data_IF_890264207028
#
_entry.id   IF_890264207028
#
_cell.length_a   1.000
_cell.length_b   1.000
_cell.length_c   1.000
_cell.angle_alpha   90.00
_cell.angle_beta   90.00
_cell.angle_gamma   90.00
#
_symmetry.space_group_name_H-M   'P 1'
#
loop_
_entity.id
_entity.type
_entity.pdbx_description
1 polymer ?
#
# COMPACT_ATOMS: atom_id res chain seq x y z
N UNK A 1 60.46 -18.87 47.77
CA UNK A 1 60.29 -18.28 47.85
C UNK A 1 59.83 -18.80 46.07
N UNK A 2 58.33 -19.03 45.99
CA UNK A 2 57.86 -18.88 44.92
C UNK A 2 57.02 -17.50 44.87
N UNK A 3 57.61 -17.13 43.35
CA UNK A 3 56.76 -15.80 42.65
C UNK A 3 55.43 -15.45 42.02
N UNK A 4 54.54 -15.80 42.55
CA UNK A 4 53.18 -14.81 42.40
C UNK A 4 53.24 -13.73 41.30
N UNK A 5 53.17 -14.37 40.17
CA UNK A 5 52.85 -13.35 39.07
C UNK A 5 51.29 -13.13 38.77
N UNK A 6 50.57 -11.85 39.39
CA UNK A 6 49.37 -11.45 39.36
C UNK A 6 49.30 -11.07 37.87
N UNK A 7 48.42 -12.24 36.95
CA UNK A 7 47.88 -11.73 35.50
C UNK A 7 46.44 -10.66 36.00
N UNK A 8 46.38 -9.69 35.80
CA UNK A 8 45.22 -8.94 35.68
C UNK A 8 44.73 -8.83 34.16
N UNK A 9 43.58 -9.47 34.32
CA UNK A 9 42.54 -9.91 33.17
C UNK A 9 41.46 -8.36 33.04
N UNK A 10 42.13 -7.67 32.18
CA UNK A 10 41.40 -6.87 31.67
C UNK A 10 40.00 -7.51 30.97
N UNK A 11 38.71 -7.53 31.73
CA UNK A 11 37.45 -7.85 31.19
C UNK A 11 36.92 -6.66 30.59
N UNK A 12 37.28 -6.67 28.72
CA UNK A 12 36.45 -5.97 28.07
C UNK A 12 34.88 -6.03 28.11
N UNK A 13 34.39 -5.12 28.60
CA UNK A 13 32.62 -5.24 28.40
C UNK A 13 32.38 -5.43 26.97
N UNK A 14 32.19 -6.31 25.98
CA UNK A 14 31.79 -6.07 24.94
C UNK A 14 30.41 -5.70 25.47
N UNK A 15 29.90 -4.82 24.60
CA UNK A 15 28.38 -4.03 24.54
C UNK A 15 28.46 -4.38 23.65
N UNK A 16 27.07 -5.24 23.74
CA UNK A 16 26.52 -5.63 22.50
C UNK A 16 25.99 -4.17 21.99
N UNK A 17 26.49 -4.19 20.48
CA UNK A 17 25.58 -3.40 19.63
C UNK A 17 24.39 -4.00 19.45
N UNK A 18 23.92 -2.91 20.63
CA UNK A 18 22.09 -3.56 20.25
C UNK A 18 21.66 -3.48 18.91
N UNK A 19 21.93 -4.40 17.78
CA UNK A 19 21.67 -4.27 16.71
C UNK A 19 19.85 -3.27 16.75
N UNK A 20 20.53 -2.35 15.87
CA UNK A 20 19.70 -0.99 15.72
C UNK A 20 18.97 -1.71 14.98
N UNK A 21 17.39 -2.14 15.16
CA UNK A 21 16.06 -3.24 14.64
C UNK A 21 15.58 -2.77 13.50
N UNK A 22 16.57 -2.18 12.26
CA UNK A 22 16.44 -1.95 11.18
C UNK A 22 15.63 -2.54 10.63
N UNK A 23 14.00 -1.75 10.05
CA UNK A 23 13.02 -2.20 9.03
C UNK A 23 13.96 -1.97 7.48
N UNK A 24 14.76 -2.83 6.77
CA UNK A 24 15.06 -2.51 5.53
C UNK A 24 14.04 -1.90 4.49
N UNK A 25 14.59 -0.52 4.07
CA UNK A 25 14.28 -0.76 2.12
C UNK A 25 13.41 -1.54 1.56
N UNK A 26 12.66 -1.42 0.41
CA UNK A 26 11.97 -2.41 0.04
C UNK A 26 10.86 -2.15 -0.32
N UNK A 27 9.89 -3.30 -1.19
CA UNK A 27 8.88 -2.90 -1.53
C UNK A 27 7.79 -3.37 -0.87
N UNK A 28 6.67 -3.45 -0.41
CA UNK A 28 5.51 -3.61 0.63
C UNK A 28 4.44 -3.38 -0.62
N UNK A 29 3.79 -5.04 -0.11
CA UNK A 29 2.74 -5.70 -1.25
C UNK A 29 1.45 -5.67 -0.06
N UNK A 30 0.60 -4.49 -0.61
CA UNK A 30 -0.87 -4.90 0.10
C UNK A 30 -1.72 -5.21 -0.83
N UNK A 31 -3.34 -5.36 -0.42
CA UNK A 31 -4.44 -5.51 -1.09
C UNK A 31 -5.65 -5.32 -0.76
N UNK A 32 -6.84 -5.48 -1.73
CA UNK A 32 -7.89 -4.10 -1.37
C UNK A 32 -9.16 -5.10 -1.35
N UNK A 33 -10.01 -5.58 -0.60
CA UNK A 33 -11.23 -6.40 -0.56
C UNK A 33 -11.84 -5.28 -1.50
N UNK A 34 -12.65 -6.37 -2.68
CA UNK A 34 -14.14 -5.97 -2.94
C UNK A 34 -15.45 -5.68 -2.17
N UNK A 35 -15.31 -5.91 -0.63
CA UNK A 35 -16.18 -5.93 0.17
C UNK A 35 -16.85 -4.80 0.88
N UNK A 36 -16.77 -3.33 -0.02
CA UNK A 36 -17.58 -2.29 0.28
C UNK A 36 -16.11 -1.50 1.44
N UNK A 37 -15.19 -2.00 1.95
CA UNK A 37 -14.34 -1.12 2.69
C UNK A 37 -13.43 0.11 2.42
N UNK A 38 -13.28 -0.60 0.96
CA UNK A 38 -12.91 0.67 0.25
C UNK A 38 -13.42 0.70 -1.18
N UNK A 39 -13.95 2.58 -1.13
CA UNK A 39 -14.73 3.63 -1.68
C UNK A 39 -14.41 4.45 -1.81
N UNK A 40 -14.89 5.42 -2.83
CA UNK A 40 -15.22 7.26 -2.76
C UNK A 40 -16.29 7.42 -3.50
N UNK A 41 -16.44 8.83 -2.90
CA UNK A 41 -17.79 9.28 -3.43
C UNK A 41 -17.73 10.12 -4.25
N UNK A 42 -18.05 9.79 -5.65
CA UNK A 42 -18.08 10.31 -6.55
C UNK A 42 -18.65 11.22 -6.88
N UNK A 43 -18.21 12.48 -7.57
CA UNK A 43 -18.82 14.00 -7.99
C UNK A 43 -18.53 14.37 -9.67
N UNK A 44 -19.28 14.32 -10.41
CA UNK A 44 -19.21 14.02 -12.04
C UNK A 44 -19.90 15.41 -12.22
N UNK A 45 -19.64 16.23 -12.83
CA UNK A 45 -20.32 17.05 -13.51
C UNK A 45 -20.97 16.92 -14.61
N UNK A 46 -22.15 18.00 -15.04
CA UNK A 46 -22.87 17.83 -16.06
C UNK A 46 -22.21 17.16 -17.30
N UNK A 47 -22.40 16.68 -18.43
CA UNK A 47 -21.83 16.90 -19.69
C UNK A 47 -20.58 15.61 -19.51
N UNK A 48 -19.74 15.45 -18.33
CA UNK A 48 -18.61 14.48 -18.39
C UNK A 48 -18.61 12.92 -18.89
N UNK A 49 -19.95 12.41 -18.65
CA UNK A 49 -19.70 11.13 -18.89
C UNK A 49 -20.42 10.85 -20.57
N UNK A 50 -21.27 11.69 -21.29
CA UNK A 50 -21.78 12.21 -22.28
C UNK A 50 -22.22 13.65 -22.45
N UNK A 51 -22.58 14.46 -23.56
CA UNK A 51 -22.88 15.67 -23.42
C UNK A 51 -24.08 16.00 -22.85
N UNK A 52 -24.76 15.02 -23.43
CA UNK A 52 -26.57 15.74 -22.79
C UNK A 52 -26.80 14.09 -21.37
N UNK A 53 -25.46 14.08 -21.06
CA UNK A 53 -25.44 13.30 -19.15
C UNK A 53 -25.91 14.31 -18.10
N UNK A 54 -26.85 13.88 -17.20
CA UNK A 54 -26.74 14.98 -16.10
C UNK A 54 -25.37 14.79 -15.05
N UNK A 55 -25.45 15.51 -14.53
CA UNK A 55 -24.50 15.90 -13.26
C UNK A 55 -24.31 14.16 -12.47
N UNK A 56 -23.56 13.41 -12.06
CA UNK A 56 -23.57 11.87 -11.31
C UNK A 56 -22.88 12.03 -10.08
N UNK A 57 -23.64 11.92 -9.07
CA UNK A 57 -23.32 11.71 -7.69
C UNK A 57 -22.93 10.35 -6.90
N UNK A 58 -22.53 9.79 -6.47
CA UNK A 58 -22.41 8.50 -6.44
C UNK A 58 -21.23 8.01 -5.56
N UNK A 59 -21.25 6.49 -4.65
CA UNK A 59 -20.49 6.37 -3.89
C UNK A 59 -19.71 4.74 -5.09
N UNK A 60 -18.51 5.24 -5.54
CA UNK A 60 -18.08 3.95 -5.95
C UNK A 60 -17.80 2.39 -5.12
N UNK A 61 -17.66 1.61 -4.88
CA UNK A 61 -16.72 0.78 -4.28
C UNK A 61 -15.72 0.22 -5.22
N UNK A 62 -14.44 0.10 -4.24
CA UNK A 62 -13.59 -0.56 -5.48
C UNK A 62 -12.65 -1.69 -4.78
N UNK A 63 -12.45 -2.65 -5.96
CA UNK A 63 -11.80 -4.01 -5.44
C UNK A 63 -10.22 -3.72 -6.21
N UNK A 64 -9.46 -4.32 -5.29
CA UNK A 64 -8.00 -4.44 -5.79
C UNK A 64 -8.01 -5.35 -6.77
N UNK A 65 -7.30 -5.10 -7.84
CA UNK A 65 -6.77 -5.82 -8.60
C UNK A 65 -4.96 -6.03 -8.59
N UNK A 66 -4.66 -7.50 -8.94
CA UNK A 66 -3.28 -7.50 -8.95
C UNK A 66 -2.53 -6.04 -10.18
N UNK A 67 -1.48 -5.55 -9.30
CA UNK A 67 -1.03 -5.00 -10.38
C UNK A 67 0.07 -6.29 -11.28
N UNK A 68 0.28 -5.88 -12.26
CA UNK A 68 0.91 -6.78 -13.15
C UNK A 68 2.40 -6.52 -12.83
N UNK A 69 2.70 -8.03 -13.10
CA UNK A 69 4.71 -8.19 -12.50
C UNK A 69 5.17 -9.45 -13.53
N UNK A 70 6.28 -9.07 -13.55
CA UNK A 70 7.25 -9.76 -13.94
C UNK A 70 8.68 -10.16 -13.18
N UNK A 71 8.60 -11.20 -12.63
CA UNK A 71 7.97 -12.56 -12.46
C UNK A 71 6.01 -12.30 -12.24
N UNK A 72 5.20 -13.10 -12.64
CA UNK A 72 4.11 -12.84 -12.27
C UNK A 72 3.70 -12.64 -10.75
N UNK A 73 4.57 -13.20 -9.89
CA UNK A 73 4.13 -13.71 -8.60
C UNK A 73 4.91 -12.69 -7.47
N UNK A 74 5.80 -11.84 -7.99
CA UNK A 74 7.40 -10.39 -7.79
C UNK A 74 6.47 -10.04 -6.57
N UNK A 75 5.43 -9.94 -6.44
CA UNK A 75 4.91 -9.02 -4.85
C UNK A 75 3.68 -9.45 -4.76
N UNK A 76 3.53 -10.85 -5.04
CA UNK A 76 2.43 -11.83 -4.12
C UNK A 76 1.12 -11.19 -4.19
N UNK A 77 1.03 -10.69 -5.53
CA UNK A 77 -0.46 -10.43 -6.20
C UNK A 77 -0.64 -9.47 -5.62
N UNK A 78 -0.37 -8.04 -5.35
CA UNK A 78 -0.62 -7.02 -4.44
C UNK A 78 -1.40 -5.84 -5.97
N UNK A 79 -2.47 -5.31 -5.52
CA UNK A 79 -2.70 -4.27 -6.25
C UNK A 79 -2.12 -2.84 -5.80
N UNK A 80 -1.69 -2.37 -4.82
CA UNK A 80 -1.22 -1.48 -4.16
C UNK A 80 0.38 -1.58 -3.20
N UNK A 81 1.24 -1.32 -4.70
CA UNK A 81 2.70 -1.40 -3.91
C UNK A 81 3.06 -0.40 -3.65
N UNK A 82 3.93 -0.49 -2.52
CA UNK A 82 4.29 0.78 -1.73
C UNK A 82 5.73 0.61 -1.62
N UNK A 83 7.12 1.44 -1.78
CA UNK A 83 8.16 1.55 -1.85
C UNK A 83 8.72 2.38 -0.77
N UNK A 84 9.67 1.80 0.67
CA UNK A 84 10.47 2.46 1.47
C UNK A 84 11.91 2.96 0.46
N UNK A 85 11.91 3.81 0.58
CA UNK A 85 13.29 4.91 0.19
C UNK A 85 14.15 4.66 0.51
N UNK A 86 13.96 4.47 1.71
CA UNK A 86 15.55 3.89 3.14
C UNK A 86 14.91 3.17 3.97
N UNK A 87 16.10 2.59 4.65
CA UNK A 87 15.89 2.20 5.84
C UNK A 87 14.85 2.35 6.89
N UNK A 88 14.24 2.07 7.79
CA UNK A 88 13.49 2.52 8.61
C UNK A 88 14.27 2.15 9.95
N UNK A 89 15.05 3.25 10.95
CA UNK A 89 15.68 3.25 11.81
C UNK A 89 14.89 3.42 13.01
N UNK A 90 14.43 2.06 14.27
CA UNK A 90 14.17 3.03 15.58
C UNK A 90 14.73 3.76 16.47
N UNK A 91 14.44 4.82 16.83
CA UNK A 91 14.70 5.74 18.09
C UNK A 91 14.31 4.92 19.47
N UNK A 92 15.23 5.57 20.26
CA UNK A 92 14.44 4.95 21.81
C UNK A 92 13.37 4.97 22.24
N UNK A 93 12.82 5.10 21.51
CA UNK A 93 10.94 5.27 22.06
C UNK A 93 10.21 4.36 21.15
N UNK A 94 11.19 3.37 20.62
CA UNK A 94 10.35 2.85 19.23
C UNK A 94 9.65 3.15 18.20
N UNK A 95 9.97 4.55 18.08
CA UNK A 95 9.61 5.15 16.59
C UNK A 95 10.41 5.16 15.50
N UNK A 96 9.83 4.83 14.19
CA UNK A 96 10.48 4.84 13.02
C UNK A 96 9.64 5.78 12.07
N UNK A 97 10.28 6.92 11.44
CA UNK A 97 10.02 7.68 10.26
C UNK A 97 10.50 7.49 8.47
N UNK A 98 9.80 6.89 7.23
CA UNK A 98 10.83 6.71 6.40
C UNK A 98 9.73 7.01 5.50
N UNK A 99 10.55 7.65 4.19
CA UNK A 99 9.83 7.94 3.30
C UNK A 99 9.38 6.84 2.34
N UNK A 100 8.07 7.31 1.75
CA UNK A 100 7.40 5.97 0.65
C UNK A 100 6.77 6.30 -0.52
N UNK A 101 6.26 5.95 -1.14
CA UNK A 101 6.24 6.41 -2.40
C UNK A 101 5.27 5.12 -3.15
N UNK A 102 3.68 5.32 -3.71
CA UNK A 102 3.75 4.27 -4.70
C UNK A 102 4.00 4.23 -6.12
N UNK A 103 4.44 2.85 -6.19
CA UNK A 103 4.84 2.26 -7.20
C UNK A 103 4.02 1.93 -8.34
N UNK A 104 3.64 1.38 -7.96
CA UNK A 104 1.73 0.44 -8.59
C UNK A 104 0.44 0.55 -8.09
N UNK A 105 -0.38 0.81 -8.56
CA UNK A 105 -1.89 0.64 -8.05
C UNK A 105 -2.90 0.63 -9.10
N UNK A 106 -3.56 -0.58 -8.46
CA UNK A 106 -4.76 -0.83 -9.81
C UNK A 106 -6.01 -1.35 -8.75
N UNK A 107 -6.95 -0.73 -9.24
CA UNK A 107 -8.61 -1.05 -8.84
C UNK A 107 -8.96 -0.91 -9.87
N UNK A 108 -10.48 -1.52 -9.19
CA UNK A 108 -11.66 -1.87 -10.04
C UNK A 108 -12.74 -1.74 -9.74
N UNK A 109 -13.92 -0.93 -9.88
CA UNK A 109 -15.22 -0.97 -9.76
C UNK A 109 -16.04 -1.98 -9.30
N UNK A 110 -16.00 -2.28 -8.17
CA UNK A 110 -16.79 -3.83 -7.40
C UNK A 110 -18.31 -3.62 -8.07
N UNK A 111 -18.99 -1.93 -8.33
CA UNK A 111 -20.27 -1.94 -9.04
C UNK A 111 -19.83 -1.23 -10.43
N UNK A 112 -20.98 -1.99 -11.29
CA UNK A 112 -21.41 -0.72 -12.69
C UNK A 112 -22.11 0.44 -12.02
N UNK A 113 -21.45 1.62 -12.30
CA UNK A 113 -22.10 2.83 -12.19
C UNK A 113 -23.28 2.96 -13.00
N UNK A 114 -24.31 2.94 -12.63
CA UNK A 114 -25.40 3.05 -13.41
C UNK A 114 -25.84 5.04 -12.97
N UNK A 115 -26.16 5.35 -14.36
CA UNK A 115 -26.17 6.44 -14.76
C UNK A 115 -27.65 6.74 -15.50
N UNK A 116 -28.45 8.12 -15.46
CA UNK A 116 -28.85 8.64 -16.86
C UNK A 116 -28.87 8.14 -18.06
N UNK A 117 -27.21 8.25 -18.81
CA UNK A 117 -26.79 8.33 -20.06
C UNK A 117 -26.03 6.41 -20.29
N UNK A 118 -26.24 5.75 -19.49
CA UNK A 118 -25.84 4.31 -19.79
C UNK A 118 -25.57 3.75 -18.31
N UNK A 119 -24.96 2.63 -18.55
CA UNK A 119 -23.83 1.85 -17.53
C UNK A 119 -22.27 2.17 -17.63
N UNK A 120 -21.89 2.29 -16.98
CA UNK A 120 -20.61 2.81 -16.82
C UNK A 120 -19.64 1.47 -16.10
N UNK A 121 -18.55 1.03 -16.19
CA UNK A 121 -17.60 0.54 -15.74
C UNK A 121 -16.59 1.42 -15.30
N UNK A 122 -15.45 1.44 -13.90
CA UNK A 122 -14.71 2.10 -13.62
C UNK A 122 -13.30 1.05 -13.37
N UNK A 123 -12.24 1.75 -13.80
CA UNK A 123 -10.71 1.27 -13.70
C UNK A 123 -9.86 2.20 -13.35
N UNK A 124 -9.08 2.47 -12.33
CA UNK A 124 -8.42 3.02 -11.50
C UNK A 124 -7.04 2.54 -11.35
N UNK A 125 -6.21 3.64 -11.94
CA UNK A 125 -4.45 3.34 -12.28
C UNK A 125 -3.55 4.53 -11.54
N UNK A 126 -2.35 4.50 -11.60
CA UNK A 126 -1.95 5.53 -11.66
C UNK A 126 -1.31 6.41 -12.50
N UNK A 127 -2.04 7.95 -12.13
CA UNK A 127 -1.42 8.40 -13.58
C UNK A 127 -0.05 8.80 -13.59
N UNK A 128 1.09 8.71 -13.20
CA UNK A 128 2.27 9.74 -13.29
C UNK A 128 3.06 9.12 -12.05
N UNK A 129 4.34 9.62 -12.14
CA UNK A 129 5.46 9.54 -11.05
C UNK A 129 4.46 10.14 -9.56
N UNK A 130 4.34 9.17 -8.63
CA UNK A 130 3.76 9.74 -6.97
C UNK A 130 4.91 10.61 -6.62
N UNK A 131 3.78 11.55 -5.55
CA UNK A 131 4.62 12.13 -4.33
C UNK A 131 5.18 11.53 -3.46
N UNK A 132 6.40 11.71 -3.27
CA UNK A 132 6.59 10.69 -1.58
C UNK A 132 6.15 11.25 -0.52
N UNK A 133 5.84 10.60 0.61
CA UNK A 133 5.14 10.69 1.71
C UNK A 133 5.95 10.27 2.95
N UNK A 134 5.59 10.72 4.13
CA UNK A 134 6.44 10.44 5.52
C UNK A 134 5.90 8.98 6.05
N UNK A 135 5.92 7.27 6.11
CA UNK A 135 5.34 6.58 6.96
C UNK A 135 6.04 6.18 8.41
N UNK A 136 5.17 6.88 9.17
CA UNK A 136 5.52 6.66 10.64
C UNK A 136 5.15 4.93 11.34
N UNK A 137 6.36 4.23 11.42
CA UNK A 137 5.74 2.71 12.28
C UNK A 137 6.10 3.25 14.00
N UNK A 138 5.31 2.84 14.64
CA UNK A 138 5.91 2.34 15.74
C UNK A 138 6.15 0.96 15.94
N UNK A 139 6.70 0.41 17.01
CA UNK A 139 6.76 -0.66 18.06
C UNK A 139 6.89 -0.75 18.83
N UNK A 140 5.60 -1.58 19.20
CA UNK A 140 5.20 -1.81 20.80
C UNK A 140 5.63 -3.38 21.20
N UNK A 141 6.25 -4.02 20.67
CA UNK A 141 7.10 -5.14 21.61
C UNK A 141 8.14 -5.78 20.35
N UNK A 142 9.04 -6.66 21.00
CA UNK A 142 9.61 -7.52 19.75
C UNK A 142 9.12 -8.13 18.24
N UNK A 143 7.85 -8.55 18.43
CA UNK A 143 7.04 -9.07 17.70
C UNK A 143 6.38 -8.23 16.49
N UNK A 144 5.84 -6.67 16.96
CA UNK A 144 6.09 -6.10 15.95
C UNK A 144 5.22 -4.54 16.62
N UNK A 145 3.97 -4.30 16.10
CA UNK A 145 3.20 -2.83 16.45
C UNK A 145 2.41 -2.56 15.33
N UNK A 146 2.43 -1.34 14.99
CA UNK A 146 1.36 -0.91 14.05
C UNK A 146 2.07 0.57 13.42
N UNK A 147 1.89 0.95 12.11
CA UNK A 147 1.95 2.16 11.27
C UNK A 147 1.23 2.81 10.72
N UNK A 148 1.33 4.42 10.23
CA UNK A 148 0.64 5.26 9.60
C UNK A 148 0.86 5.48 8.62
N UNK A 149 0.68 5.34 7.65
CA UNK A 149 1.12 5.41 6.14
C UNK A 149 0.46 6.34 5.49
N UNK A 150 0.08 7.53 5.18
CA UNK A 150 -0.49 8.87 4.36
C UNK A 150 0.09 8.43 3.05
N UNK A 151 -0.18 8.57 2.14
CA UNK A 151 -0.46 8.07 0.64
C UNK A 151 -0.50 8.90 -0.45
N UNK A 152 -0.16 10.34 -0.70
CA UNK A 152 0.04 10.65 -2.02
C UNK A 152 -0.39 10.02 -2.93
N UNK A 153 -1.28 9.76 -4.42
CA UNK A 153 -1.91 9.34 -5.22
C UNK A 153 -2.35 9.69 -6.14
N UNK A 154 -1.61 10.23 -7.50
CA UNK A 154 -2.07 11.11 -8.38
C UNK A 154 -3.07 9.68 -9.16
N UNK A 155 -3.84 9.43 -9.54
CA UNK A 155 -4.62 8.94 -10.17
C UNK A 155 -5.67 8.70 -11.81
N UNK A 156 -5.55 7.81 -12.39
CA UNK A 156 -6.25 7.92 -13.45
C UNK A 156 -7.38 7.23 -13.57
N UNK A 157 -8.64 7.87 -13.41
CA UNK A 157 -9.79 7.07 -13.45
C UNK A 157 -10.17 6.74 -15.08
N UNK A 158 -10.40 5.15 -15.59
CA UNK A 158 -10.60 5.38 -16.79
C UNK A 158 -12.80 4.35 -16.67
N UNK A 159 -13.60 5.30 -17.23
CA UNK A 159 -15.36 5.07 -17.42
C UNK A 159 -15.09 4.22 -18.53
N UNK A 160 -15.50 3.22 -18.59
CA UNK A 160 -16.06 2.26 -19.61
C UNK A 160 -17.21 2.00 -19.97
N UNK A 161 -18.73 2.57 -20.77
CA UNK A 161 -19.39 2.46 -21.01
C UNK A 161 -19.88 1.14 -21.87
N UNK A 162 -20.85 0.23 -20.88
CA UNK A 162 -21.53 -1.09 -21.64
C UNK A 162 -22.08 -0.94 -22.83
N UNK A 163 -22.40 -0.11 -23.31
CA UNK A 163 -23.72 0.01 -24.76
C UNK A 163 -22.49 0.02 -25.47
N UNK A 164 -21.55 0.70 -26.37
CA UNK A 164 -20.49 1.08 -27.11
C UNK A 164 -19.29 1.16 -26.90
N UNK A 165 -18.77 0.72 -25.51
CA UNK A 165 -16.86 1.02 -25.39
C UNK A 165 -16.63 2.53 -25.04
N UNK A 166 -17.63 3.67 -25.29
CA UNK A 166 -16.98 5.17 -24.86
C UNK A 166 -15.94 5.26 -23.57
N UNK A 167 -15.57 5.47 -23.77
CA UNK A 167 -14.52 5.99 -22.26
C UNK A 167 -13.99 7.12 -22.47
N UNK A 168 -14.46 7.59 -20.87
CA UNK A 168 -14.08 9.14 -20.11
C UNK A 168 -12.74 8.79 -19.61
N UNK A 169 -11.78 9.31 -19.14
CA UNK A 169 -11.18 9.50 -18.37
C UNK A 169 -11.07 11.11 -16.94
N UNK A 170 -10.95 10.54 -15.85
CA UNK A 170 -10.44 11.89 -14.42
C UNK A 170 -9.69 11.69 -14.11
N UNK A 171 -8.48 12.66 -14.14
CA UNK A 171 -7.42 12.41 -13.28
C UNK A 171 -8.01 12.90 -11.72
N UNK A 172 -7.52 12.66 -10.93
CA UNK A 172 -7.95 12.59 -9.55
C UNK A 172 -6.26 12.73 -8.55
N UNK A 173 -6.14 13.58 -7.63
CA UNK A 173 -4.92 13.23 -6.66
C UNK A 173 -5.52 13.36 -4.98
N UNK A 174 -5.08 12.41 -4.52
CA UNK A 174 -5.70 12.54 -3.40
C UNK A 174 -4.74 11.83 -2.02
N UNK A 175 -5.03 11.98 -0.99
CA UNK A 175 -4.15 11.49 0.10
C UNK A 175 -4.91 10.15 0.65
N UNK A 176 -4.45 8.54 0.04
CA UNK A 176 -4.93 7.70 1.01
C UNK A 176 -4.24 7.74 1.77
N UNK A 177 -5.21 7.26 3.48
CA UNK A 177 -4.46 7.28 4.35
C UNK A 177 -5.02 5.78 5.27
N UNK A 178 -3.89 5.11 6.05
CA UNK A 178 -4.44 4.08 6.43
C UNK A 178 -4.96 4.29 7.60
N UNK A 179 -5.89 3.48 8.42
CA UNK A 179 -6.01 3.91 9.48
C UNK A 179 -5.08 3.85 10.62
N UNK A 180 -5.35 4.97 11.54
CA UNK A 180 -4.74 5.71 12.87
C UNK A 180 -3.85 5.07 13.33
N UNK A 181 -4.02 2.87 13.37
CA UNK A 181 -3.07 2.06 13.50
C UNK A 181 -3.31 1.12 13.03
N UNK A 182 -2.95 0.70 11.86
CA UNK A 182 -2.60 -0.45 10.93
C UNK A 182 -1.44 -1.06 11.71
N UNK A 183 -1.83 -2.74 11.77
CA UNK A 183 -0.91 -3.43 12.38
C UNK A 183 0.41 -3.98 11.67
N UNK A 184 1.75 -4.14 12.30
CA UNK A 184 2.38 -4.92 11.44
C UNK A 184 3.60 -5.91 12.43
N UNK A 185 4.44 -6.48 11.32
CA UNK A 185 4.58 -7.88 12.32
C UNK A 185 6.21 -7.57 12.40
N UNK A 186 7.02 -8.13 13.22
CA UNK A 186 8.37 -8.12 12.59
C UNK A 186 8.87 -9.15 12.60
N UNK A 187 9.91 -9.11 11.39
CA UNK A 187 10.68 -10.43 11.03
C UNK A 187 9.98 -11.31 10.18
N UNK A 188 9.71 -12.49 9.94
CA UNK A 188 9.34 -13.49 9.25
C UNK A 188 8.16 -14.37 9.33
N UNK A 189 6.62 -13.54 8.58
CA UNK A 189 5.60 -14.58 8.67
C UNK A 189 6.02 -15.40 7.75
N UNK A 190 5.81 -17.05 7.94
CA UNK A 190 5.53 -17.85 6.44
C UNK A 190 4.22 -18.15 6.05
N UNK A 191 3.01 -17.12 6.79
CA UNK A 191 1.78 -17.33 6.24
C UNK A 191 2.05 -15.88 5.71
N UNK A 192 2.48 -14.67 5.95
CA UNK A 192 2.74 -13.41 5.44
C UNK A 192 2.67 -13.12 3.85
N UNK A 193 2.16 -12.03 3.02
CA UNK A 193 2.55 -11.41 1.93
C UNK A 193 3.39 -10.79 2.02
N UNK A 194 4.18 -11.96 2.01
CA UNK A 194 6.49 -11.80 1.96
C UNK A 194 7.24 -12.44 1.34
N UNK A 195 6.37 -13.84 0.07
CA UNK A 195 6.96 -14.64 -0.58
C UNK A 195 6.78 -14.42 -1.99
N UNK A 196 7.02 -12.86 -2.15
CA UNK A 196 7.56 -11.98 -3.09
C UNK A 196 9.23 -12.21 -3.68
N UNK A 197 9.49 -12.00 -4.45
CA UNK A 197 10.98 -12.28 -5.04
C UNK A 197 11.55 -11.50 -3.98
N UNK A 198 12.43 -11.89 -3.76
CA UNK A 198 13.88 -11.33 -2.85
C UNK A 198 14.70 -10.73 -4.49
N UNK A 199 14.14 -10.37 -5.38
CA UNK A 199 14.59 -9.41 -6.46
C UNK A 199 13.65 -8.36 -6.69
N UNK A 200 14.45 -7.59 -7.15
CA UNK A 200 13.97 -5.73 -8.11
C UNK A 200 13.02 -6.71 -9.37
N UNK A 201 12.08 -6.53 -9.72
CA UNK A 201 11.18 -6.85 -10.67
C UNK A 201 10.17 -5.77 -11.55
N UNK A 202 10.00 -6.16 -12.30
CA UNK A 202 9.09 -5.27 -13.27
C UNK A 202 7.68 -5.38 -13.10
N UNK A 203 7.26 -4.02 -12.68
CA UNK A 203 5.84 -3.72 -12.86
C UNK A 203 5.28 -3.22 -13.68
N UNK A 204 3.76 -2.97 -13.63
CA UNK A 204 2.61 -2.05 -14.96
C UNK A 204 2.18 -0.91 -13.94
N UNK A 205 2.90 -0.12 -13.56
CA UNK A 205 2.75 1.09 -12.50
C UNK A 205 0.56 1.36 -12.53
N UNK A 206 0.09 1.32 -13.53
CA UNK A 206 -1.19 1.99 -13.75
C UNK A 206 -1.96 1.09 -14.18
N UNK A 207 -1.79 -0.64 -14.40
CA UNK A 207 -2.48 -1.46 -14.22
C UNK A 207 -2.78 -1.77 -15.88
N UNK A 208 -2.46 -0.75 -16.92
CA UNK A 208 -2.63 -0.94 -18.32
C UNK A 208 -1.48 -1.35 -19.22
N UNK A 209 -1.37 -2.20 -20.10
CA UNK A 209 0.12 -2.67 -20.57
C UNK A 209 0.83 -3.74 -20.14
N UNK A 210 2.45 -3.76 -20.57
CA UNK A 210 3.33 -4.70 -19.85
C UNK A 210 3.87 -3.92 -18.61
N UNK A 211 4.41 -4.90 -17.74
CA UNK A 211 5.76 -4.24 -17.15
C UNK A 211 6.55 -3.57 -17.80
N UNK A 212 6.90 -3.11 -17.32
CA UNK A 212 8.40 -1.63 -17.59
C UNK A 212 8.93 -1.11 -16.68
N UNK A 213 8.43 -0.51 -15.66
CA UNK A 213 8.76 -0.33 -14.39
C UNK A 213 9.89 -1.39 -13.57
N UNK A 214 10.79 -0.84 -13.48
CA UNK A 214 11.89 -1.54 -12.25
C UNK A 214 11.44 -1.31 -10.86
N UNK A 215 11.15 -2.08 -10.36
CA UNK A 215 11.11 -1.65 -8.45
C UNK A 215 11.88 -2.05 -7.32
N UNK A 216 12.17 -1.82 -6.47
CA UNK A 216 12.77 -2.61 -5.34
C UNK A 216 12.02 -4.08 -5.00
N UNK A 217 12.52 -5.11 -4.54
CA UNK A 217 12.29 -6.42 -3.88
C UNK A 217 11.35 -6.17 -2.60
N UNK A 218 10.74 -7.20 -2.40
CA UNK A 218 9.65 -6.95 -1.16
C UNK A 218 10.75 -6.86 -0.31
N UNK A 219 10.11 -6.11 0.81
CA UNK A 219 10.83 -5.44 2.06
C UNK A 219 11.53 -6.36 3.07
N UNK A 220 12.08 -6.05 3.98
CA UNK A 220 12.23 -7.46 5.43
C UNK A 220 11.88 -6.65 6.28
N UNK A 221 12.23 -7.71 7.57
CA UNK A 221 10.92 -7.37 9.03
C UNK A 221 9.90 -6.69 8.88
N UNK A 222 9.20 -6.35 7.94
CA UNK A 222 8.15 -5.82 8.26
C UNK A 222 7.07 -6.57 7.12
N UNK A 223 6.05 -6.82 7.98
CA UNK A 223 4.85 -7.75 7.61
C UNK A 223 3.53 -6.95 7.87
N UNK A 224 3.27 -5.83 7.57
CA UNK A 224 2.09 -4.88 7.10
C UNK A 224 0.51 -5.74 6.92
N UNK A 225 -0.27 -5.47 7.86
CA UNK A 225 -1.76 -6.20 8.32
C UNK A 225 -1.20 -7.33 9.12
N UNK A 226 -0.32 -7.86 9.31
CA UNK A 226 -0.69 -9.00 10.66
C UNK A 226 0.30 -8.46 12.00
N UNK A 227 -0.39 -9.34 12.70
CA UNK A 227 -0.11 -8.67 14.23
C UNK A 227 0.98 -9.60 14.76
N UNK A 228 1.37 -9.86 16.08
CA UNK A 228 2.06 -10.00 16.59
C UNK A 228 2.49 -11.53 16.39
N UNK A 229 1.46 -12.52 16.24
CA UNK A 229 1.12 -13.80 16.01
C UNK A 229 1.68 -14.48 14.51
N UNK A 230 1.59 -13.48 13.10
CA UNK A 230 1.11 -13.78 12.66
C UNK A 230 -0.04 -14.12 11.63
N UNK A 231 -0.65 -13.75 12.47
CA UNK A 231 -2.56 -13.81 12.60
C UNK A 231 -2.62 -12.48 11.73
N UNK A 232 -3.59 -12.62 10.88
CA UNK A 232 -4.27 -11.22 10.25
C UNK A 232 -4.82 -10.76 11.37
N UNK A 233 -4.63 -9.40 11.34
CA UNK A 233 -5.32 -8.55 12.37
C UNK A 233 -6.75 -8.44 11.22
N UNK A 234 -7.70 -7.98 11.57
CA UNK A 234 -9.21 -8.02 10.92
C UNK A 234 -8.84 -6.49 10.60
N UNK A 235 -8.66 -6.25 9.70
CA UNK A 235 -9.43 -4.55 9.35
C UNK A 235 -10.13 -4.68 7.90
N UNK A 236 -11.13 -5.63 7.72
CA UNK A 236 -12.71 -5.13 6.80
C UNK A 236 -13.81 -5.49 7.61
N UNK A 237 -14.67 -5.30 8.06
CA UNK A 237 -15.50 -6.07 8.62
C UNK A 237 -16.39 -6.58 7.64
N UNK A 238 -16.32 -8.03 7.54
CA UNK A 238 -17.07 -8.67 6.21
C UNK A 238 -16.73 -10.18 6.59
N UNK A 239 -17.58 -11.23 6.63
CA UNK A 239 -17.21 -12.92 7.31
C UNK A 239 -16.17 -13.57 6.72
N UNK A 240 -15.52 -13.10 5.70
CA UNK A 240 -14.09 -13.51 5.11
C UNK A 240 -13.06 -12.91 4.93
N UNK A 241 -11.74 -13.37 4.84
CA UNK A 241 -10.70 -12.08 5.01
C UNK A 241 -9.38 -12.97 4.44
N UNK A 242 -8.80 -12.69 3.26
CA UNK A 242 -7.29 -13.05 2.98
C UNK A 242 -6.42 -12.21 4.09
N UNK A 243 -5.36 -12.89 4.33
CA UNK A 243 -4.42 -12.15 5.59
C UNK A 243 -3.43 -10.92 4.80
N UNK A 244 -3.94 -10.74 3.89
CA UNK A 244 -2.93 -9.53 2.92
C UNK A 244 -3.82 -8.48 2.62
N UNK A 245 -4.89 -8.61 3.41
CA UNK A 245 -5.81 -7.11 2.70
C UNK A 245 -5.43 -6.09 3.86
N UNK A 246 -5.65 -4.82 3.33
CA UNK A 246 -5.72 -3.58 4.00
C UNK A 246 -6.51 -2.39 3.22
N UNK A 247 -7.68 -2.19 4.35
CA UNK A 247 -8.47 -1.32 4.00
C UNK A 247 -7.99 -0.25 3.62
N UNK A 248 -8.54 0.82 2.53
CA UNK A 248 -7.88 2.54 2.40
C UNK A 248 -9.40 2.73 2.13
N UNK A 249 -9.22 4.07 3.38
CA UNK A 249 -10.45 4.87 3.22
C UNK A 249 -9.93 6.48 2.76
N UNK A 250 -10.04 6.56 1.27
CA UNK A 250 -9.94 8.08 0.71
C UNK A 250 -10.35 8.96 1.74
N UNK A 251 -9.69 10.04 1.93
CA UNK A 251 -10.00 11.15 2.83
C UNK A 251 -10.99 11.82 1.34
N UNK A 252 -11.75 12.01 1.44
CA UNK A 252 -12.62 12.15 -0.18
C UNK A 252 -13.59 13.32 -0.10
N UNK A 253 -11.89 14.92 0.15
CA UNK A 253 -12.39 16.30 -0.01
C UNK A 253 -11.69 16.20 -1.43
N UNK A 254 -12.80 16.06 -2.63
CA UNK A 254 -12.55 16.85 -3.56
C UNK A 254 -12.31 18.57 -3.75
N UNK A 255 -11.06 19.09 -4.14
CA UNK A 255 -10.98 20.54 -4.04
C UNK A 255 -11.81 21.05 -5.70
N UNK A 256 -13.46 21.36 -5.35
CA UNK A 256 -13.69 21.90 -6.48
C UNK A 256 -12.81 23.06 -7.06
N UNK A 257 -11.93 22.81 -8.20
CA UNK A 257 -11.35 23.33 -9.08
C UNK A 257 -12.06 22.93 -10.29
N UNK A 258 -12.48 24.40 -10.53
CA UNK A 258 -12.99 24.93 -12.15
C UNK A 258 -12.43 24.58 -13.29
N UNK A 259 -12.39 24.01 -13.94
CA UNK A 259 -11.88 23.69 -15.76
C UNK A 259 -12.45 22.62 -16.50
#
# INVERSE_FOLDING_TARGET
>A
MADDLFAAIVLEAAVPALAQDVISAGTDSWRTPPDGSSYTDLNLPAGFLDKDCPAFQGRVILGGVPVEASPKDAYSYGDTLVERLEDAVFDAKGVAQVKIIVRGLHFQGANTLKTDCGEWSADVGLAKQQSATVMTIVREDANGGYFQAPISVDTVWTFTRASDGAVRTLGTSNILTSDEKSPWQAGTCTKAAGTGTRRPALINPSGHGKPTMKIAAVSRGFNPGYGPNCLPNVLCRGKQIDPSIHCYSPATSFPSSPF
#
